data_IF_294473720838
#
_entry.id   IF_294473720838
#
_cell.length_a   1.000
_cell.length_b   1.000
_cell.length_c   1.000
_cell.angle_alpha   90.00
_cell.angle_beta   90.00
_cell.angle_gamma   90.00
#
_symmetry.space_group_name_H-M   'P 1'
#
loop_
_entity.id
_entity.type
_entity.pdbx_description
1 polymer ?
#
# COMPACT_ATOMS: atom_id res chain seq x y z
N UNK A 1 17.97 -10.41 -12.45
CA UNK A 1 19.62 -10.99 -11.92
C UNK A 1 18.76 -12.16 -10.80
N UNK A 2 18.90 -13.12 -11.04
CA UNK A 2 18.65 -14.62 -10.41
C UNK A 2 19.42 -14.18 -9.07
N UNK A 3 18.77 -14.92 -7.96
CA UNK A 3 19.59 -15.43 -6.98
C UNK A 3 19.05 -16.72 -6.43
N UNK A 4 19.37 -17.69 -7.30
CA UNK A 4 18.56 -18.68 -6.92
C UNK A 4 19.57 -19.72 -5.67
N UNK A 5 19.63 -19.97 -5.32
CA UNK A 5 20.69 -21.76 -4.33
C UNK A 5 21.33 -20.84 -2.87
N UNK A 6 21.45 -20.86 -1.93
CA UNK A 6 22.54 -21.73 -0.87
C UNK A 6 21.52 -22.75 0.33
N UNK A 7 21.21 -24.03 -0.11
CA UNK A 7 21.07 -24.76 0.55
C UNK A 7 22.75 -25.53 0.55
N UNK A 8 22.99 -25.76 1.79
CA UNK A 8 24.07 -26.94 1.77
C UNK A 8 24.67 -26.70 3.10
N UNK A 9 24.71 -26.55 4.19
CA UNK A 9 25.75 -26.86 5.52
C UNK A 9 24.84 -27.59 6.13
N UNK A 10 24.94 -29.13 6.12
CA UNK A 10 24.70 -29.94 7.14
C UNK A 10 26.06 -31.17 6.95
N UNK A 11 27.08 -30.73 7.48
CA UNK A 11 27.69 -32.23 7.80
C UNK A 11 29.40 -31.96 8.45
N UNK A 12 29.36 -32.18 9.67
CA UNK A 12 30.27 -31.93 10.86
C UNK A 12 29.73 -32.15 12.29
N UNK A 13 29.41 -32.98 12.83
CA UNK A 13 28.89 -32.85 14.59
C UNK A 13 30.38 -32.79 15.26
N UNK A 14 30.70 -32.54 16.69
CA UNK A 14 30.83 -32.21 17.69
C UNK A 14 30.08 -31.23 18.73
N UNK A 15 28.98 -32.36 19.44
CA UNK A 15 28.91 -31.99 20.93
C UNK A 15 28.42 -30.73 21.29
N UNK A 16 27.62 -30.73 22.64
CA UNK A 16 27.44 -29.71 23.69
C UNK A 16 27.08 -28.69 23.77
N UNK A 17 26.33 -28.18 23.94
CA UNK A 17 25.40 -27.32 24.32
C UNK A 17 24.00 -26.97 24.24
N UNK A 18 22.94 -28.34 24.80
CA UNK A 18 21.83 -27.77 24.54
C UNK A 18 20.81 -27.59 26.11
N UNK A 19 21.01 -25.99 25.35
CA UNK A 19 20.13 -24.86 26.31
C UNK A 19 18.18 -25.55 26.19
N UNK A 20 17.78 -26.24 26.92
CA UNK A 20 16.75 -26.94 26.85
C UNK A 20 15.77 -26.12 27.75
N UNK A 21 14.93 -24.95 26.36
CA UNK A 21 13.97 -24.16 27.18
C UNK A 21 12.52 -25.32 27.66
N UNK A 22 12.42 -26.23 28.30
CA UNK A 22 11.37 -27.01 28.82
C UNK A 22 10.52 -25.21 29.49
N UNK A 23 9.29 -25.11 28.44
CA UNK A 23 7.88 -24.50 29.05
C UNK A 23 7.19 -24.88 29.71
N UNK A 24 7.30 -24.81 31.03
CA UNK A 24 6.46 -24.97 31.83
C UNK A 24 5.57 -23.97 31.90
N UNK A 25 4.21 -23.72 31.17
CA UNK A 25 3.24 -23.17 31.32
C UNK A 25 2.60 -22.74 32.79
N UNK A 26 3.71 -21.71 33.58
CA UNK A 26 3.13 -21.44 34.98
C UNK A 26 2.48 -20.74 34.71
N UNK A 27 1.01 -20.88 35.03
CA UNK A 27 -0.40 -19.63 34.91
C UNK A 27 -0.34 -19.27 36.31
N UNK A 28 1.02 -18.12 35.91
CA UNK A 28 0.87 -16.89 37.46
C UNK A 28 0.10 -15.98 36.79
N UNK A 29 -1.19 -15.17 37.73
CA UNK A 29 -1.65 -13.78 37.41
C UNK A 29 -0.54 -12.77 37.78
N UNK A 30 0.62 -12.55 37.01
CA UNK A 30 1.68 -11.79 37.24
C UNK A 30 0.58 -10.14 37.03
N UNK A 31 0.46 -9.51 38.07
CA UNK A 31 0.00 -8.16 38.66
C UNK A 31 1.15 -7.16 37.35
N UNK A 32 0.53 -6.44 36.43
CA UNK A 32 1.62 -5.99 35.30
C UNK A 32 2.37 -4.59 36.09
N UNK A 33 4.24 -4.67 36.05
CA UNK A 33 4.51 -3.96 36.29
C UNK A 33 4.39 -2.63 35.98
N UNK A 34 4.43 -1.28 36.35
CA UNK A 34 4.01 0.05 35.56
C UNK A 34 5.29 -0.06 34.33
N UNK A 35 6.44 -0.68 34.50
CA UNK A 35 7.31 -1.00 33.36
C UNK A 35 6.57 -2.07 32.18
N UNK A 36 6.10 -2.71 32.68
CA UNK A 36 5.74 -3.23 31.81
C UNK A 36 4.89 -2.49 30.95
N UNK A 37 3.52 -2.02 31.63
CA UNK A 37 2.84 -1.34 30.59
C UNK A 37 2.96 0.32 30.11
N UNK A 38 4.12 0.59 30.55
CA UNK A 38 5.05 1.62 29.91
C UNK A 38 5.69 0.77 28.38
N UNK A 39 6.74 -0.18 28.46
CA UNK A 39 7.01 -0.64 27.56
C UNK A 39 5.33 -1.24 26.26
N UNK A 40 4.14 -1.77 27.02
CA UNK A 40 3.27 -1.69 25.76
C UNK A 40 2.61 -0.77 25.46
N UNK A 41 2.88 0.39 26.02
CA UNK A 41 2.16 1.88 25.12
C UNK A 41 3.01 2.07 24.24
N UNK A 42 4.76 1.57 24.73
CA UNK A 42 5.62 2.55 23.85
C UNK A 42 5.88 1.21 22.03
N UNK A 43 5.51 0.46 22.50
CA UNK A 43 5.61 -0.76 20.91
C UNK A 43 4.45 -1.70 21.00
N UNK A 44 3.73 -0.95 20.08
CA UNK A 44 2.51 -1.25 19.86
C UNK A 44 2.31 -1.51 18.23
N UNK A 45 1.86 -3.13 18.25
CA UNK A 45 1.38 -3.99 16.76
C UNK A 45 0.39 -2.97 16.02
N UNK A 46 0.69 -2.40 15.02
CA UNK A 46 -0.60 -1.55 14.12
C UNK A 46 -0.69 -2.99 13.22
N UNK A 47 -1.86 -2.72 12.38
CA UNK A 47 -2.86 -3.51 11.17
C UNK A 47 -1.89 -2.76 10.27
N UNK A 48 -1.97 -3.33 8.96
CA UNK A 48 -1.37 -3.14 7.93
C UNK A 48 -2.84 -1.42 7.27
N UNK A 49 -3.94 -1.62 7.81
CA UNK A 49 -4.78 -1.13 7.87
C UNK A 49 -4.16 0.54 8.44
N UNK A 50 -3.91 0.09 9.37
CA UNK A 50 -3.83 1.26 10.50
C UNK A 50 -2.51 1.92 10.14
N UNK A 51 -1.14 1.56 9.63
CA UNK A 51 -0.13 1.64 9.33
C UNK A 51 -0.49 2.83 8.04
N UNK A 52 -1.34 2.24 7.62
CA UNK A 52 -1.62 3.20 6.17
C UNK A 52 -1.96 4.68 6.65
N UNK A 53 -3.27 4.49 7.43
CA UNK A 53 -3.97 5.54 8.13
C UNK A 53 -2.97 6.45 8.67
N UNK A 54 -1.87 6.17 9.50
CA UNK A 54 -1.17 6.54 10.87
C UNK A 54 -0.08 7.20 9.48
N UNK A 55 0.42 6.98 8.49
CA UNK A 55 1.42 6.84 8.01
C UNK A 55 1.43 7.27 6.11
N UNK A 56 0.16 8.04 6.04
CA UNK A 56 0.16 8.46 4.47
C UNK A 56 1.07 8.68 3.75
N UNK A 57 1.90 9.68 4.31
CA UNK A 57 3.36 9.80 3.74
C UNK A 57 4.08 8.41 2.75
N UNK A 58 4.46 7.53 3.34
CA UNK A 58 4.73 6.51 2.64
C UNK A 58 4.47 5.86 1.60
N UNK A 59 2.70 5.93 1.10
CA UNK A 59 2.10 5.04 0.52
C UNK A 59 1.66 6.11 -0.53
N UNK A 60 1.17 7.25 -0.42
CA UNK A 60 0.66 8.35 -1.49
C UNK A 60 1.54 9.40 -1.38
N UNK A 61 2.80 10.23 -0.33
CA UNK A 61 3.19 11.23 -0.41
C UNK A 61 2.57 12.13 0.92
N UNK A 62 2.93 12.86 0.21
CA UNK A 62 2.44 14.42 2.03
C UNK A 62 0.89 14.41 1.32
N UNK A 63 0.22 14.91 3.08
CA UNK A 63 -1.26 14.91 2.53
C UNK A 63 -1.23 16.70 3.23
N UNK A 64 -0.21 16.71 2.93
CA UNK A 64 -0.21 18.57 3.13
C UNK A 64 -0.20 19.14 1.99
N UNK A 65 -0.68 20.59 2.15
CA UNK A 65 -0.55 21.55 0.96
C UNK A 65 0.86 21.97 0.64
N UNK A 66 1.28 21.89 -0.54
CA UNK A 66 2.59 21.76 -1.04
C UNK A 66 2.69 22.67 -2.57
N UNK A 67 3.54 23.95 -2.35
CA UNK A 67 3.88 24.49 -4.04
C UNK A 67 5.14 23.49 -4.62
N UNK A 68 4.61 23.67 -5.80
CA UNK A 68 5.29 22.76 -7.19
C UNK A 68 5.49 23.55 -8.12
N UNK A 69 6.46 23.71 -9.01
CA UNK A 69 6.41 24.37 -10.35
C UNK A 69 5.76 23.08 -11.48
N UNK A 70 4.87 23.05 -11.69
CA UNK A 70 4.44 21.75 -12.66
C UNK A 70 3.33 22.21 -13.52
N UNK A 71 3.88 21.44 -14.72
CA UNK A 71 2.96 21.14 -15.59
C UNK A 71 1.48 21.15 -15.87
N UNK A 72 0.58 21.91 -16.38
CA UNK A 72 -0.14 21.83 -16.78
C UNK A 72 -1.05 22.44 -18.11
N UNK A 73 -2.16 22.00 -18.67
CA UNK A 73 -2.70 22.09 -19.55
C UNK A 73 -3.48 22.76 -20.38
N UNK A 74 -3.46 24.34 -20.57
CA UNK A 74 -4.34 25.18 -20.93
C UNK A 74 -5.57 25.23 -22.31
N UNK A 75 -6.46 25.20 -22.49
CA UNK A 75 -6.87 25.03 -23.94
C UNK A 75 -6.51 26.13 -24.44
N UNK A 76 -5.69 27.53 -24.09
CA UNK A 76 -5.12 28.51 -25.52
C UNK A 76 -3.69 28.13 -25.57
N UNK A 77 -3.01 28.32 -23.93
CA UNK A 77 -1.40 28.28 -24.43
C UNK A 77 -1.04 27.07 -24.43
N UNK A 78 -1.92 25.85 -24.28
CA UNK A 78 -1.63 24.36 -24.27
C UNK A 78 -0.67 24.04 -22.98
N UNK A 79 0.15 23.24 -23.05
CA UNK A 79 1.05 22.86 -22.21
C UNK A 79 2.18 24.07 -21.50
N UNK A 80 1.60 24.25 -20.27
CA UNK A 80 2.52 25.50 -19.71
C UNK A 80 3.07 24.97 -17.90
N UNK A 81 4.27 25.56 -17.68
CA UNK A 81 5.02 25.20 -16.33
C UNK A 81 4.53 26.46 -15.53
N UNK A 82 3.63 25.75 -14.10
CA UNK A 82 3.35 26.94 -13.47
C UNK A 82 3.68 26.93 -11.74
N UNK A 83 3.56 27.64 -11.16
CA UNK A 83 3.46 27.58 -9.71
C UNK A 83 1.98 27.10 -9.07
N UNK A 84 1.86 25.81 -9.06
CA UNK A 84 0.68 25.61 -8.40
C UNK A 84 0.53 24.74 -6.92
N UNK A 85 -0.66 24.91 -5.82
CA UNK A 85 -0.66 24.64 -5.02
C UNK A 85 -1.56 23.80 -4.75
N UNK A 86 -0.95 22.15 -4.11
CA UNK A 86 -1.89 21.38 -3.73
C UNK A 86 -1.27 20.19 -2.95
N UNK A 87 -1.92 19.00 -3.31
CA UNK A 87 -2.01 18.21 -2.20
C UNK A 87 -1.53 16.80 -2.70
N UNK A 88 0.01 16.35 -2.72
CA UNK A 88 0.49 15.40 -3.49
C UNK A 88 -0.43 13.62 -3.18
N UNK A 89 -0.54 13.73 -1.84
CA UNK A 89 -1.44 12.44 -1.22
C UNK A 89 -2.76 12.28 -2.35
N UNK A 90 -3.80 13.61 -2.41
CA UNK A 90 -4.81 13.20 -3.22
C UNK A 90 -4.71 13.60 -4.55
N UNK A 91 -3.88 13.81 -5.30
CA UNK A 91 -2.74 13.55 -7.00
C UNK A 91 -2.59 12.16 -6.75
N UNK A 92 -2.16 11.60 -6.02
CA UNK A 92 -1.87 10.12 -6.15
C UNK A 92 -2.72 9.16 -6.19
N UNK A 93 -3.85 9.17 -5.03
CA UNK A 93 -4.67 8.64 -5.40
C UNK A 93 -5.59 8.35 -5.98
N UNK A 94 -5.66 9.40 -7.33
CA UNK A 94 -6.09 9.48 -8.58
C UNK A 94 -5.52 9.10 -9.71
N UNK A 95 -3.63 9.10 -9.55
CA UNK A 95 -2.91 8.14 -10.78
C UNK A 95 -2.98 7.01 -10.39
N UNK A 96 -3.25 6.61 -9.01
CA UNK A 96 -2.70 5.19 -9.16
C UNK A 96 -4.15 4.73 -9.86
N UNK A 97 -5.74 5.18 -9.97
CA UNK A 97 -6.85 4.80 -10.66
C UNK A 97 -6.67 4.68 -12.30
N UNK A 98 -6.26 6.09 -12.51
CA UNK A 98 -5.61 6.29 -13.66
C UNK A 98 -4.55 5.29 -14.44
N UNK A 99 -3.34 4.95 -13.72
CA UNK A 99 -2.28 3.77 -14.15
C UNK A 99 -3.12 2.41 -13.81
N UNK A 100 -4.04 1.74 -12.91
CA UNK A 100 -4.77 0.27 -13.20
C UNK A 100 -5.83 0.89 -14.17
N UNK A 101 -5.87 1.66 -14.64
CA UNK A 101 -6.87 2.13 -16.21
C UNK A 101 -6.22 1.73 -17.43
N UNK A 102 -5.05 2.46 -17.54
CA UNK A 102 -4.78 2.16 -18.03
C UNK A 102 -3.61 1.21 -18.85
N UNK A 103 -2.80 0.58 -17.50
CA UNK A 103 -2.42 -0.96 -17.75
C UNK A 103 -3.46 -1.72 -18.56
N UNK A 104 -4.85 -2.05 -17.81
CA UNK A 104 -5.68 -2.74 -18.58
C UNK A 104 -5.89 -2.91 -20.17
N UNK A 105 -5.44 -1.73 -20.86
CA UNK A 105 -4.94 -2.29 -22.34
C UNK A 105 -3.56 -2.92 -22.16
N UNK A 106 -3.12 -3.14 -21.63
CA UNK A 106 -1.46 -4.07 -21.67
C UNK A 106 -2.12 -6.01 -21.88
N UNK A 107 -3.04 -5.86 -20.79
CA UNK A 107 -3.72 -7.28 -20.51
C UNK A 107 -5.31 -7.50 -21.44
N UNK A 108 -5.85 -6.41 -22.03
CA UNK A 108 -7.11 -6.48 -23.21
C UNK A 108 -6.63 -5.38 -24.02
N UNK A 109 -6.02 -6.05 -25.23
CA UNK A 109 -5.65 -5.24 -26.38
C UNK A 109 -6.71 -4.52 -26.85
N UNK A 110 -8.17 -5.02 -26.63
CA UNK A 110 -9.51 -4.57 -27.38
C UNK A 110 -10.26 -3.37 -26.75
N UNK A 111 -9.75 -2.79 -25.60
CA UNK A 111 -9.66 -1.48 -24.68
C UNK A 111 -9.13 0.01 -25.25
N UNK A 112 -9.99 0.18 -26.07
CA UNK A 112 -10.02 1.73 -26.07
C UNK A 112 -10.34 2.79 -25.88
N UNK A 113 -10.78 2.84 -25.20
CA UNK A 113 -11.62 4.35 -24.26
C UNK A 113 -11.23 4.49 -23.10
N UNK A 114 -10.68 5.10 -21.86
CA UNK A 114 -10.44 5.84 -20.62
C UNK A 114 -11.66 7.17 -20.82
N UNK A 115 -12.05 6.92 -19.91
CA UNK A 115 -12.89 8.45 -19.63
C UNK A 115 -12.63 9.15 -18.06
N UNK A 116 -12.72 10.20 -18.12
CA UNK A 116 -12.25 10.70 -16.66
C UNK A 116 -13.35 12.02 -16.31
N UNK A 117 -13.85 11.92 -15.47
CA UNK A 117 -14.97 12.35 -15.01
C UNK A 117 -14.87 12.92 -13.33
N UNK A 118 -14.69 14.93 -13.42
CA UNK A 118 -14.47 15.15 -12.23
C UNK A 118 -15.54 16.26 -12.16
N UNK A 119 -16.24 15.91 -10.87
CA UNK A 119 -17.37 16.67 -10.14
C UNK A 119 -16.89 17.60 -8.84
N UNK A 120 -16.17 18.68 -8.88
CA UNK A 120 -16.32 19.09 -7.76
C UNK A 120 -17.15 19.21 -7.08
N UNK A 121 -18.21 19.79 -7.18
CA UNK A 121 -19.32 19.50 -6.41
C UNK A 121 -19.62 19.07 -5.82
N UNK A 122 -19.96 17.44 -5.78
CA UNK A 122 -19.86 16.12 -5.53
C UNK A 122 -18.52 15.56 -4.49
N UNK A 123 -17.80 15.91 -5.22
CA UNK A 123 -16.70 15.94 -4.56
C UNK A 123 -16.04 14.16 -5.17
N UNK A 124 -16.53 14.44 -6.41
CA UNK A 124 -16.31 12.91 -7.01
C UNK A 124 -15.27 12.95 -8.01
N UNK A 125 -14.64 11.77 -8.13
CA UNK A 125 -13.56 11.19 -9.63
C UNK A 125 -14.11 10.09 -10.08
N UNK A 126 -14.33 9.83 -11.14
CA UNK A 126 -14.62 8.33 -11.47
C UNK A 126 -13.81 7.94 -12.97
N UNK A 127 -12.97 7.34 -13.28
CA UNK A 127 -12.28 6.74 -14.11
C UNK A 127 -13.11 5.56 -14.88
N UNK A 128 -13.44 5.55 -15.75
CA UNK A 128 -14.21 4.44 -16.67
C UNK A 128 -13.20 3.87 -17.76
N UNK A 129 -12.71 2.61 -17.94
CA UNK A 129 -12.28 1.95 -19.03
C UNK A 129 -13.20 0.73 -19.75
N UNK A 130 -13.05 0.86 -20.95
CA UNK A 130 -13.50 -0.09 -21.53
C UNK A 130 -12.88 -2.00 -21.39
N UNK A 131 -13.52 -2.58 -22.70
CA UNK A 131 -12.54 -4.34 -21.84
C UNK A 131 -13.49 -4.81 -21.32
N UNK A 132 -12.67 -6.29 -20.87
CA UNK A 132 -12.88 -6.81 -19.96
C UNK A 132 -12.69 -6.59 -18.73
N UNK A 133 -13.79 -7.02 -17.48
CA UNK A 133 -14.36 -6.75 -16.81
C UNK A 133 -13.53 -7.32 -15.78
N UNK A 134 -13.52 -6.92 -14.37
CA UNK A 134 -13.02 -7.59 -12.97
C UNK A 134 -13.87 -9.03 -13.04
N UNK A 135 -13.34 -10.18 -13.37
CA UNK A 135 -14.75 -11.46 -13.19
C UNK A 135 -15.52 -11.20 -12.00
N UNK A 136 -16.58 -11.37 -12.00
CA UNK A 136 -17.81 -11.32 -10.87
C UNK A 136 -17.93 -13.00 -10.64
N UNK A 137 -16.94 -14.13 -9.48
CA UNK A 137 -16.72 -15.00 -9.02
C UNK A 137 -16.29 -15.08 -7.95
N UNK A 138 -16.57 -16.26 -6.98
CA UNK A 138 -16.36 -16.58 -5.83
C UNK A 138 -14.58 -16.74 -5.43
N UNK A 139 -13.98 -16.14 -5.44
CA UNK A 139 -12.78 -16.30 -4.71
C UNK A 139 -12.42 -17.88 -4.18
N UNK A 140 -11.69 -19.30 -4.84
CA UNK A 140 -12.18 -20.33 -4.24
C UNK A 140 -11.40 -20.37 -3.24
N UNK A 141 -9.85 -19.55 -2.63
CA UNK A 141 -9.48 -19.80 -1.35
C UNK A 141 -9.76 -19.02 -0.38
N UNK A 142 -9.80 -17.48 -0.50
CA UNK A 142 -10.40 -16.86 0.23
C UNK A 142 -11.57 -16.65 0.32
N UNK A 143 -12.78 -17.45 -0.45
CA UNK A 143 -14.03 -16.94 -0.16
C UNK A 143 -14.95 -15.68 -0.18
N UNK A 144 -14.28 -14.80 -0.67
CA UNK A 144 -14.69 -13.43 -0.87
C UNK A 144 -15.63 -13.19 -2.13
N UNK A 145 -15.64 -12.34 -2.62
CA UNK A 145 -16.10 -11.78 -4.13
C UNK A 145 -15.38 -10.45 -5.13
#
# INVERSE_FOLDING_TARGET
>A
FVMSELDDWNSGASEEDSFSIDTEVRNTSVKGTKAAEEASKRYVKKTPHEHVLTRPDSYVGSIELSTADIWVYDDVVGMNKRKVNYVPGLYKIFDEILVNAADHKQRDPSMNIIKVEIDPENNLIQVYNNGDGIPVQMHSEEKIW
#
